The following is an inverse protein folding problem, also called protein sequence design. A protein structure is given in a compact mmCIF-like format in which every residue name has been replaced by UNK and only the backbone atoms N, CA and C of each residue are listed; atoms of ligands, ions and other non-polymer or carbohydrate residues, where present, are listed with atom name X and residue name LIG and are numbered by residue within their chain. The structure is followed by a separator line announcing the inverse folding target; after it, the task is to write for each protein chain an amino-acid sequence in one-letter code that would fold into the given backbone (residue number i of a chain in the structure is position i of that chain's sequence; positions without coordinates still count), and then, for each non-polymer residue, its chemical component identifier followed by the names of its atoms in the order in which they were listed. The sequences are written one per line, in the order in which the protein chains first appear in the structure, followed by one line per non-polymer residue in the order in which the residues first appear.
data_IF_916856683958
#
_entry.id   IF_916856683958
#
_cell.length_a   1.000
_cell.length_b   1.000
_cell.length_c   1.000
_cell.angle_alpha   90.00
_cell.angle_beta   90.00
_cell.angle_gamma   90.00
#
_symmetry.space_group_name_H-M   'P 1'
#
loop_
_entity.id
_entity.type
_entity.pdbx_description
1 polymer ?
#
# COMPACT_ATOMS: atom_id res chain seq x y z
N UNK A 1 -43.44 -4.76 -12.81
CA UNK A 1 -42.13 -5.72 -11.57
C UNK A 1 -41.93 -4.09 -11.44
N UNK A 2 -42.00 -3.27 -10.57
CA UNK A 2 -40.80 -2.49 -9.83
C UNK A 2 -39.64 -3.11 -8.94
N UNK A 3 -38.47 -3.00 -9.18
CA UNK A 3 -37.66 -2.97 -8.31
C UNK A 3 -36.53 -4.25 -7.63
N UNK A 4 -35.16 -3.75 -8.04
CA UNK A 4 -34.08 -4.34 -6.94
C UNK A 4 -32.99 -3.40 -8.29
N UNK A 5 -33.09 -2.10 -8.42
CA UNK A 5 -31.46 -1.52 -8.19
C UNK A 5 -30.96 -1.88 -7.01
N UNK A 6 -29.84 -2.74 -7.40
CA UNK A 6 -29.27 -3.55 -6.10
C UNK A 6 -27.92 -2.65 -5.90
N UNK A 7 -27.76 -2.17 -5.33
CA UNK A 7 -27.11 -0.96 -4.21
C UNK A 7 -25.84 -0.78 -5.27
N UNK A 8 -25.11 0.43 -6.01
CA UNK A 8 -24.20 0.42 -6.26
C UNK A 8 -23.17 0.22 -4.81
N UNK A 9 -22.46 -0.53 -4.39
CA UNK A 9 -21.28 -0.46 -3.68
C UNK A 9 -20.47 0.39 -4.79
N UNK A 10 -20.02 1.73 -3.92
CA UNK A 10 -19.53 2.72 -4.47
C UNK A 10 -18.02 1.72 -5.19
N UNK A 11 -17.29 2.72 -5.85
CA UNK A 11 -16.37 2.28 -6.16
C UNK A 11 -14.95 2.43 -5.35
N UNK A 12 -15.33 2.76 -4.52
CA UNK A 12 -14.74 3.03 -3.12
C UNK A 12 -14.07 1.96 -2.47
N UNK A 13 -15.61 1.29 -2.74
CA UNK A 13 -15.78 -0.17 -1.61
C UNK A 13 -15.03 -1.78 -2.26
N UNK A 14 -14.28 -1.44 -3.36
CA UNK A 14 -14.04 -2.38 -4.23
C UNK A 14 -13.00 -2.23 -4.40
N UNK A 15 -12.59 -1.16 -3.91
CA UNK A 15 -10.60 -0.81 -3.98
C UNK A 15 -9.98 -0.54 -4.90
N UNK A 16 -9.15 -1.43 -6.10
CA UNK A 16 -8.43 -1.58 -6.84
C UNK A 16 -9.19 -1.93 -7.87
N UNK A 17 -10.42 -3.13 -7.80
CA UNK A 17 -11.21 -3.65 -8.95
C UNK A 17 -12.11 -2.43 -8.81
N UNK A 18 -12.45 -1.26 -7.81
CA UNK A 18 -13.27 0.03 -8.11
C UNK A 18 -12.76 0.81 -9.07
N UNK A 19 -11.64 1.23 -9.10
CA UNK A 19 -10.37 1.53 -9.78
C UNK A 19 -10.39 1.21 -11.00
N UNK A 20 -10.55 -0.25 -11.37
CA UNK A 20 -10.67 -0.80 -12.69
C UNK A 20 -11.58 -0.60 -13.45
N UNK A 21 -12.86 -0.64 -12.66
CA UNK A 21 -14.08 -0.79 -13.14
C UNK A 21 -14.78 0.45 -13.08
N UNK A 22 -14.26 1.69 -12.88
CA UNK A 22 -14.96 3.28 -12.65
C UNK A 22 -14.63 3.96 -13.85
N UNK A 23 -13.70 3.59 -14.71
CA UNK A 23 -13.19 4.20 -15.53
C UNK A 23 -12.62 5.58 -15.63
N UNK A 24 -12.63 6.43 -14.69
CA UNK A 24 -11.99 7.17 -14.15
C UNK A 24 -10.67 6.92 -13.40
N UNK A 25 -9.86 6.47 -13.97
CA UNK A 25 -8.46 6.57 -13.50
C UNK A 25 -7.94 7.39 -12.17
N UNK A 26 -8.67 7.26 -11.89
CA UNK A 26 -8.05 8.26 -10.20
C UNK A 26 -6.34 7.79 -9.65
N UNK A 27 -5.66 7.27 -10.27
CA UNK A 27 -4.65 6.88 -9.59
C UNK A 27 -3.95 7.76 -8.72
N UNK A 28 -3.80 8.96 -8.62
CA UNK A 28 -3.03 9.85 -7.30
C UNK A 28 -3.97 9.40 -6.23
N UNK A 29 -5.63 9.34 -6.23
CA UNK A 29 -6.46 9.24 -5.08
C UNK A 29 -6.33 7.51 -4.55
N UNK A 30 -5.73 7.11 -5.43
CA UNK A 30 -5.83 5.32 -4.77
C UNK A 30 -4.55 5.44 -4.41
N UNK A 31 -3.37 5.95 -4.79
CA UNK A 31 -1.76 5.66 -4.12
C UNK A 31 -1.92 6.01 -2.87
N UNK A 32 -2.34 7.70 -2.77
CA UNK A 32 -2.86 8.43 -1.71
C UNK A 32 -4.34 7.43 -0.38
N UNK A 33 -5.06 7.02 -0.94
CA UNK A 33 -5.71 6.40 0.19
C UNK A 33 -4.84 5.45 0.43
N UNK A 34 -4.04 4.48 -0.08
CA UNK A 34 -3.93 3.27 0.74
C UNK A 34 -2.79 3.45 1.09
N UNK A 35 -1.52 4.36 0.51
CA UNK A 35 -0.33 4.63 0.98
C UNK A 35 0.02 5.86 1.84
N UNK A 36 -0.40 7.14 0.99
CA UNK A 36 -0.24 8.21 1.81
C UNK A 36 0.05 8.44 3.51
N UNK A 37 -0.87 7.33 4.08
CA UNK A 37 -0.56 7.77 5.42
C UNK A 37 1.28 7.29 5.54
N UNK A 38 1.44 6.54 4.84
CA UNK A 38 3.01 5.77 5.07
C UNK A 38 4.01 7.12 4.56
N UNK A 39 3.50 7.08 3.01
CA UNK A 39 4.29 8.79 2.65
C UNK A 39 4.38 9.15 3.61
N UNK A 40 3.58 10.52 3.54
CA UNK A 40 3.35 11.43 4.81
C UNK A 40 4.04 11.59 6.16
N UNK A 41 4.12 10.04 6.56
CA UNK A 41 5.11 9.78 8.01
C UNK A 41 6.39 9.54 7.70
N UNK A 42 6.98 8.72 6.44
CA UNK A 42 8.37 8.97 6.05
C UNK A 42 8.98 10.75 5.61
N UNK A 43 8.21 11.48 5.07
CA UNK A 43 7.97 12.63 4.90
C UNK A 43 8.85 13.34 6.55
N UNK A 44 7.83 13.41 7.19
CA UNK A 44 7.78 13.58 8.86
C UNK A 44 8.72 13.18 9.40
N UNK A 45 9.35 12.06 9.57
CA UNK A 45 9.67 11.25 10.45
C UNK A 45 11.68 11.32 9.71
N UNK A 46 11.43 11.19 8.37
CA UNK A 46 12.88 10.80 7.96
C UNK A 46 13.07 9.18 8.01
N UNK A 47 11.58 8.63 8.07
CA UNK A 47 11.51 6.81 7.88
C UNK A 47 11.90 6.03 6.37
N UNK A 48 12.28 4.81 6.29
CA UNK A 48 12.16 4.52 5.41
C UNK A 48 11.56 3.49 5.33
N UNK A 49 10.04 3.70 5.64
CA UNK A 49 8.54 2.87 5.94
C UNK A 49 8.29 2.32 4.71
N UNK A 50 8.11 3.01 3.63
CA UNK A 50 8.09 2.54 2.00
C UNK A 50 8.71 1.95 1.48
N UNK A 51 10.06 2.04 1.80
CA UNK A 51 11.28 1.46 0.98
C UNK A 51 11.06 -0.22 1.78
N UNK A 52 10.64 -0.16 3.19
CA UNK A 52 10.11 -1.56 4.27
C UNK A 52 9.58 -2.64 3.39
N UNK A 53 8.26 -1.99 3.02
CA UNK A 53 7.29 -2.51 2.16
C UNK A 53 7.20 -3.16 1.21
N UNK A 54 8.12 -2.54 0.14
CA UNK A 54 8.80 -2.76 -0.82
C UNK A 54 9.11 -4.01 -0.83
N UNK A 55 10.78 -4.15 -0.11
CA UNK A 55 11.01 -5.29 0.07
C UNK A 55 10.54 -6.10 0.65
N UNK A 56 9.44 -5.65 1.86
CA UNK A 56 9.04 -6.88 2.35
C UNK A 56 8.24 -7.51 1.57
N UNK A 57 6.97 -7.38 0.43
CA UNK A 57 6.56 -7.82 -0.82
C UNK A 57 7.62 -8.75 -1.56
N UNK A 58 8.85 -8.17 -1.86
CA UNK A 58 9.43 -8.43 -2.89
C UNK A 58 10.46 -9.87 -2.27
N UNK A 59 9.86 -9.52 -0.65
CA UNK A 59 10.81 -11.03 0.21
C UNK A 59 9.81 -12.24 0.33
N UNK A 60 8.42 -11.93 -0.52
CA UNK A 60 7.19 -12.91 0.10
C UNK A 60 7.00 -13.06 0.95
N UNK A 61 6.69 -11.12 1.94
CA UNK A 61 5.97 -10.83 3.07
C UNK A 61 6.69 -12.09 4.04
N UNK A 62 8.40 -12.22 4.32
CA UNK A 62 9.05 -12.71 5.08
C UNK A 62 10.22 -11.53 5.77
N UNK A 63 10.10 -11.34 6.99
CA UNK A 63 10.87 -10.10 8.18
C UNK A 63 12.38 -10.51 7.79
N UNK A 64 12.47 -12.43 7.85
CA UNK A 64 13.96 -12.71 7.97
C UNK A 64 14.73 -12.41 6.34
N UNK A 65 14.01 -12.68 5.07
CA UNK A 65 14.77 -12.10 4.17
C UNK A 65 15.01 -10.36 3.51
N UNK A 66 13.88 -9.85 4.27
CA UNK A 66 13.62 -8.39 3.94
C UNK A 66 14.79 -7.62 4.99
N UNK A 67 15.28 -8.77 6.33
CA UNK A 67 16.26 -7.97 6.87
C UNK A 67 17.66 -8.37 5.90
N UNK A 68 17.92 -8.92 5.34
CA UNK A 68 19.02 -9.85 4.16
C UNK A 68 19.12 -8.71 3.28
N UNK A 69 18.07 -8.14 2.52
CA UNK A 69 17.99 -7.29 1.15
C UNK A 69 17.92 -5.99 2.19
N UNK A 70 17.10 -5.53 3.09
CA UNK A 70 17.78 -4.12 3.75
C UNK A 70 19.16 -3.73 4.11
N UNK A 71 19.52 -4.84 4.23
CA UNK A 71 20.94 -4.94 5.62
C UNK A 71 20.99 -4.20 7.00
N UNK A 72 19.53 -4.39 7.33
CA UNK A 72 19.19 -3.93 8.56
C UNK A 72 19.44 -5.44 9.96
N UNK A 73 18.83 -4.93 10.81
CA UNK A 73 18.38 -6.10 11.66
C UNK A 73 17.11 -6.80 11.93
N UNK A 74 16.96 -7.89 11.87
CA UNK A 74 15.29 -8.74 11.88
C UNK A 74 14.73 -7.71 12.61
N UNK A 75 14.63 -7.04 14.16
CA UNK A 75 13.78 -6.14 14.69
C UNK A 75 13.71 -4.99 14.18
N UNK A 76 14.75 -3.99 13.68
CA UNK A 76 14.19 -3.48 12.82
C UNK A 76 13.29 -3.56 12.16
N UNK A 77 13.26 -4.70 11.45
CA UNK A 77 12.22 -4.80 10.30
C UNK A 77 11.09 -5.31 10.71
N UNK A 78 11.01 -5.65 11.76
CA UNK A 78 9.68 -5.94 12.89
C UNK A 78 8.67 -4.97 13.19
N UNK A 79 10.03 -3.58 13.63
CA UNK A 79 9.35 -2.46 14.13
C UNK A 79 8.60 -1.91 13.16
N UNK A 80 9.27 -1.60 12.01
CA UNK A 80 9.09 -0.75 10.97
C UNK A 80 7.53 -0.97 10.36
N UNK A 81 7.02 -2.49 10.61
CA UNK A 81 6.13 -3.47 9.74
C UNK A 81 5.08 -3.15 11.06
N UNK A 82 5.26 -2.62 12.19
CA UNK A 82 4.44 -2.57 12.93
C UNK A 82 3.86 -1.06 13.21
N UNK A 83 4.54 -0.33 12.99
CA UNK A 83 4.61 0.92 12.28
C UNK A 83 3.34 0.98 10.95
N UNK A 84 3.73 -0.09 10.41
CA UNK A 84 3.13 0.30 9.00
C UNK A 84 1.64 -0.24 9.39
N UNK A 85 1.79 -1.05 10.68
CA UNK A 85 -0.10 -2.09 11.08
C UNK A 85 -0.63 -0.79 11.00
N UNK A 86 -0.04 0.19 12.50
CA UNK A 86 0.02 0.73 13.12
C UNK A 86 -1.15 2.90 12.31
N UNK A 87 -0.38 2.48 10.82
CA UNK A 87 -0.77 3.79 9.93
C UNK A 87 -2.02 3.37 8.98
N UNK A 88 -1.88 2.05 8.48
CA UNK A 88 -2.43 1.39 7.79
C UNK A 88 -4.05 0.74 7.87
N UNK A 89 -4.16 0.20 9.50
CA UNK A 89 -4.44 -0.45 9.93
C UNK A 89 -3.91 -2.09 10.44
N UNK A 90 -4.93 -2.81 10.95
CA UNK A 90 -4.50 -4.36 11.10
C UNK A 90 -4.45 -5.23 10.34
N UNK A 91 -4.88 -4.88 9.12
CA UNK A 91 -6.13 -6.17 8.26
C UNK A 91 -4.66 -5.76 7.09
N UNK A 92 -3.73 -4.77 6.94
CA UNK A 92 -3.34 -4.61 6.05
C UNK A 92 -2.61 -5.77 5.22
N UNK A 93 -1.93 -6.59 5.94
CA UNK A 93 -1.51 -7.77 5.45
C UNK A 93 -2.91 -8.79 4.88
N UNK A 94 -4.22 -8.51 5.05
CA UNK A 94 -4.92 -9.52 4.34
C UNK A 94 -4.87 -9.53 2.76
N UNK A 95 -4.96 -10.76 2.04
CA UNK A 95 -4.65 -10.85 0.58
C UNK A 95 -5.12 -9.26 -0.04
N UNK A 96 -6.07 -9.12 -0.47
CA UNK A 96 -6.84 -8.18 -0.62
C UNK A 96 -6.07 -6.86 -0.48
N UNK A 97 -5.64 -6.48 0.35
CA UNK A 97 -5.01 -5.12 1.31
C UNK A 97 -3.62 -5.13 0.52
N UNK A 98 -2.96 -6.36 1.01
CA UNK A 98 -1.92 -6.61 0.22
C UNK A 98 -1.73 -6.12 -0.68
N UNK A 99 -2.38 -6.96 -1.90
CA UNK A 99 -2.30 -6.66 -3.15
C UNK A 99 -2.69 -4.74 -3.30
N UNK A 100 -3.53 -4.38 -2.81
CA UNK A 100 -3.53 -2.96 -3.06
C UNK A 100 -2.49 -1.86 -2.69
N UNK A 101 -1.89 -2.60 -1.49
CA UNK A 101 -0.58 -1.81 -0.89
C UNK A 101 0.31 -2.19 -2.12
N UNK A 102 0.28 -3.08 -2.93
CA UNK A 102 1.88 -2.90 -3.65
C UNK A 102 1.37 -2.18 -5.08
N UNK A 103 0.25 -2.52 -5.64
CA UNK A 103 0.01 -1.95 -6.79
C UNK A 103 -0.17 -0.26 -6.21
N UNK A 104 -0.01 0.18 -4.66
CA UNK A 104 -0.06 1.58 -4.96
C UNK A 104 1.04 1.93 -4.69
N UNK A 105 2.59 1.02 -3.99
CA UNK A 105 3.65 1.09 -4.16
C UNK A 105 4.20 1.13 -5.78
N UNK A 106 3.89 0.31 -6.56
CA UNK A 106 4.09 0.71 -8.32
C UNK A 106 3.77 1.79 -8.50
N UNK A 107 2.64 2.05 -8.65
CA UNK A 107 1.94 3.53 -8.96
C UNK A 107 2.79 4.78 -8.48
N UNK A 108 2.93 4.98 -7.08
CA UNK A 108 4.00 5.39 -6.62
C UNK A 108 5.40 5.83 -7.02
N UNK A 109 6.23 4.70 -6.99
CA UNK A 109 7.38 4.57 -7.94
C UNK A 109 7.32 5.27 -9.36
N UNK A 110 5.90 4.80 -10.17
CA UNK A 110 6.07 5.69 -11.61
C UNK A 110 5.34 7.07 -11.49
N UNK A 111 5.08 7.52 -10.34
CA UNK A 111 4.78 8.84 -10.19
C UNK A 111 5.64 9.71 -10.20
N UNK A 112 7.00 9.45 -9.29
CA UNK A 112 8.18 10.18 -8.92
C UNK A 112 8.75 10.69 -10.49
N UNK A 113 9.09 11.69 -10.51
CA UNK A 113 10.02 11.90 -11.71
C UNK A 113 11.12 11.05 -11.53
N UNK A 114 11.48 10.41 -12.76
CA UNK A 114 12.47 10.08 -13.19
C UNK A 114 14.04 11.04 -12.32
N UNK A 115 14.66 10.76 -11.36
CA UNK A 115 15.97 11.40 -10.60
C UNK A 115 16.56 11.37 -11.60
N UNK A 116 17.05 12.75 -12.92
CA UNK A 116 18.16 12.45 -13.87
C UNK A 116 19.14 12.68 -13.22
#
# INVERSE_FOLDING_TARGET
LLGRFGDGAAAEDFGFLGLLLAGEQNVPGFVERTIGQVVAYDERRGTELLHTLDAYFACGMSPARTKDELHVHVNTVAQRLERVGRLLGDDWQSPDRALEIQLALRLHRLSLPARQ
#
